data_IF_703983325337
#
_entry.id   IF_703983325337
#
_cell.length_a   1.000
_cell.length_b   1.000
_cell.length_c   1.000
_cell.angle_alpha   90.00
_cell.angle_beta   90.00
_cell.angle_gamma   90.00
#
_symmetry.space_group_name_H-M   'P 1'
#
loop_
_entity.id
_entity.type
_entity.pdbx_description
1 polymer ?
#
# COMPACT_ATOMS: atom_id res chain seq x y z
N UNK A 1 42.19 -6.99 -29.36
CA UNK A 1 41.34 -5.52 -29.46
C UNK A 1 40.52 -5.38 -27.89
N UNK A 2 40.19 -3.88 -27.67
CA UNK A 2 39.29 -3.89 -26.66
C UNK A 2 38.04 -4.71 -26.13
N UNK A 3 37.05 -5.33 -25.65
CA UNK A 3 35.90 -5.94 -25.93
C UNK A 3 35.05 -5.34 -26.45
N UNK A 4 34.37 -5.20 -27.73
CA UNK A 4 33.19 -4.57 -27.59
C UNK A 4 32.09 -5.58 -27.92
N UNK A 5 31.26 -4.82 -26.60
CA UNK A 5 29.78 -5.64 -26.16
C UNK A 5 28.40 -5.17 -27.32
N UNK A 6 28.88 -3.97 -28.44
CA UNK A 6 28.02 -4.01 -29.36
C UNK A 6 28.15 -4.99 -29.99
N UNK A 7 29.17 -5.27 -30.35
CA UNK A 7 29.27 -6.20 -32.06
C UNK A 7 29.26 -7.86 -31.35
N UNK A 8 28.95 -7.94 -30.22
CA UNK A 8 29.36 -9.42 -29.23
C UNK A 8 28.16 -9.68 -28.58
N UNK A 9 26.95 -8.90 -28.72
CA UNK A 9 25.87 -9.33 -28.11
C UNK A 9 25.29 -8.82 -29.73
N UNK A 10 24.59 -9.77 -30.11
CA UNK A 10 23.73 -9.62 -31.26
C UNK A 10 22.36 -9.01 -31.30
N UNK A 11 21.42 -8.48 -32.48
CA UNK A 11 19.81 -8.10 -32.17
C UNK A 11 19.10 -9.13 -31.92
N UNK A 12 19.60 -10.65 -32.52
CA UNK A 12 18.80 -11.46 -32.32
C UNK A 12 18.98 -12.32 -30.82
N UNK A 13 20.48 -12.16 -30.11
CA UNK A 13 20.14 -12.09 -28.86
C UNK A 13 19.64 -12.00 -27.71
N UNK A 14 19.72 -10.30 -27.74
CA UNK A 14 18.54 -9.28 -27.11
C UNK A 14 17.34 -9.92 -27.09
N UNK A 15 16.95 -10.36 -28.44
CA UNK A 15 15.62 -10.12 -28.58
C UNK A 15 15.66 -11.93 -27.76
N UNK A 16 15.58 -13.07 -28.36
CA UNK A 16 15.99 -14.07 -26.96
C UNK A 16 15.72 -14.11 -25.97
N UNK A 17 16.57 -13.13 -25.71
CA UNK A 17 16.44 -13.16 -23.54
C UNK A 17 15.57 -12.37 -23.65
N UNK A 18 14.93 -11.38 -24.14
CA UNK A 18 13.44 -10.82 -23.66
C UNK A 18 12.72 -11.01 -24.20
N UNK A 19 12.51 -12.54 -24.88
CA UNK A 19 11.02 -13.22 -25.04
C UNK A 19 11.05 -14.47 -23.95
N UNK A 20 12.65 -15.00 -23.88
CA UNK A 20 12.30 -16.00 -22.88
C UNK A 20 12.67 -15.09 -21.08
N UNK A 21 12.79 -13.84 -20.86
CA UNK A 21 12.70 -13.26 -19.67
C UNK A 21 10.99 -12.93 -18.92
N UNK A 22 11.21 -14.04 -17.98
CA UNK A 22 9.73 -14.44 -17.60
C UNK A 22 9.65 -13.19 -17.02
N UNK A 23 8.40 -12.73 -16.31
CA UNK A 23 7.38 -11.53 -15.59
C UNK A 23 6.79 -12.49 -14.85
N UNK A 24 5.95 -13.40 -15.08
CA UNK A 24 5.18 -13.62 -14.02
C UNK A 24 6.12 -14.21 -12.65
N UNK A 25 5.76 -14.14 -11.26
CA UNK A 25 6.30 -14.63 -10.03
C UNK A 25 5.24 -14.84 -9.46
N UNK A 26 5.91 -15.99 -8.26
CA UNK A 26 4.63 -16.64 -7.37
C UNK A 26 4.29 -15.81 -6.26
N UNK A 27 3.68 -14.69 -6.71
CA UNK A 27 3.24 -13.43 -6.00
C UNK A 27 2.19 -13.54 -5.54
N UNK A 28 1.78 -13.41 -4.54
CA UNK A 28 -0.15 -12.70 -4.44
C UNK A 28 -0.31 -11.58 -5.42
N UNK A 29 0.60 -10.60 -5.33
CA UNK A 29 0.56 -10.02 -6.00
C UNK A 29 -0.30 -9.61 -8.15
N UNK A 30 1.11 -10.76 -8.38
CA UNK A 30 0.60 -11.01 -9.40
C UNK A 30 -0.20 -11.77 -9.96
N UNK A 31 -0.88 -12.74 -8.91
CA UNK A 31 -2.01 -13.35 -8.56
C UNK A 31 -3.44 -13.02 -8.90
N UNK A 32 -3.48 -11.52 -8.32
CA UNK A 32 -4.44 -10.73 -8.31
C UNK A 32 -4.29 -9.70 -9.58
N UNK A 33 -3.38 -10.03 -10.27
CA UNK A 33 -3.26 -9.17 -11.51
C UNK A 33 -1.86 -9.68 -12.09
N UNK A 34 -2.53 -10.89 -13.18
CA UNK A 34 -1.69 -11.67 -13.43
C UNK A 34 -1.78 -10.51 -15.01
N UNK A 35 -0.21 -10.97 -15.75
CA UNK A 35 0.04 -10.16 -16.57
C UNK A 35 -0.04 -10.51 -17.97
N UNK A 36 -0.80 -9.79 -18.90
CA UNK A 36 -1.52 -9.68 -20.14
C UNK A 36 -0.75 -9.05 -21.36
N UNK A 37 0.10 -8.90 -22.42
CA UNK A 37 0.63 -8.09 -23.19
C UNK A 37 -0.57 -8.39 -24.20
N UNK A 38 -0.62 -6.57 -24.55
CA UNK A 38 -1.35 -6.57 -26.03
C UNK A 38 -0.85 -5.31 -26.78
N UNK A 39 -1.13 -5.70 -28.47
CA UNK A 39 -0.20 -4.17 -29.02
C UNK A 39 -1.27 -3.42 -28.89
N UNK A 40 -2.64 -3.51 -28.84
CA UNK A 40 -3.88 -2.69 -28.50
C UNK A 40 -3.71 -2.39 -27.35
N UNK A 41 -2.84 -1.17 -26.78
CA UNK A 41 -2.80 -0.98 -25.75
C UNK A 41 -4.01 -0.03 -24.81
N UNK A 42 -4.72 0.46 -25.71
CA UNK A 42 -5.26 1.86 -25.24
C UNK A 42 -6.69 1.30 -25.35
N UNK A 43 -7.08 0.42 -26.35
CA UNK A 43 -8.08 -0.62 -26.82
C UNK A 43 -8.76 -1.39 -25.60
N UNK A 44 -7.72 -1.86 -24.80
CA UNK A 44 -7.93 -3.29 -24.43
C UNK A 44 -7.79 -2.86 -23.30
N UNK A 45 -7.37 -1.50 -22.38
CA UNK A 45 -7.44 -1.17 -21.20
C UNK A 45 -8.80 -0.49 -21.05
N UNK A 46 -9.57 0.42 -22.12
CA UNK A 46 -10.83 0.72 -22.36
C UNK A 46 -12.40 -0.75 -22.20
N UNK A 47 -11.43 -1.99 -23.18
CA UNK A 47 -12.45 -3.00 -22.81
C UNK A 47 -12.40 -3.64 -21.61
N UNK A 48 -11.72 -3.67 -20.85
CA UNK A 48 -11.07 -3.85 -19.36
C UNK A 48 -11.94 -2.98 -18.43
N UNK A 49 -11.75 -1.79 -18.46
CA UNK A 49 -12.49 -1.26 -17.48
C UNK A 49 -14.29 -0.81 -17.64
N UNK A 50 -14.69 -1.06 -18.85
CA UNK A 50 -16.32 -1.48 -19.18
C UNK A 50 -16.32 -2.90 -18.90
N UNK A 51 -15.73 -3.64 -18.36
CA UNK A 51 -15.99 -4.88 -18.06
C UNK A 51 -17.18 -5.55 -16.82
N UNK A 52 -17.19 -4.68 -16.12
CA UNK A 52 -18.07 -5.18 -14.79
C UNK A 52 -19.17 -4.13 -14.11
N UNK A 53 -19.94 -3.59 -14.97
CA UNK A 53 -21.43 -2.56 -14.31
C UNK A 53 -22.50 -4.02 -14.08
N UNK A 54 -22.93 -3.95 -13.09
CA UNK A 54 -24.19 -4.85 -12.28
C UNK A 54 -25.03 -5.19 -13.53
N UNK A 55 -25.76 -6.28 -13.80
CA UNK A 55 -26.26 -6.49 -14.52
C UNK A 55 -27.67 -5.56 -14.25
N UNK A 56 -27.79 -4.35 -15.51
CA UNK A 56 -29.26 -3.80 -15.44
C UNK A 56 -30.12 -4.77 -16.43
N UNK A 57 -31.23 -4.88 -15.92
CA UNK A 57 -32.39 -5.00 -16.63
C UNK A 57 -32.76 -4.40 -17.78
N UNK A 58 -33.19 -5.40 -18.75
CA UNK A 58 -33.93 -4.39 -19.98
C UNK A 58 -35.34 -4.40 -20.02
N UNK A 59 -35.80 -3.35 -20.16
CA UNK A 59 -36.99 -2.47 -19.82
C UNK A 59 -37.91 -3.91 -20.64
N UNK A 60 -39.22 -3.87 -20.26
CA UNK A 60 -40.39 -4.79 -20.78
C UNK A 60 -40.63 -3.41 -21.80
N UNK A 61 -40.88 -3.51 -22.89
CA UNK A 61 -41.91 -2.82 -23.64
C UNK A 61 -43.40 -3.58 -24.09
N UNK A 62 -43.90 -2.25 -24.32
CA UNK A 62 -45.20 -3.39 -25.01
C UNK A 62 -44.96 -3.85 -26.67
N UNK A 63 -45.64 -4.47 -27.04
CA UNK A 63 -45.96 -4.88 -28.33
C UNK A 63 -45.92 -3.18 -29.33
N UNK A 64 -45.36 -3.69 -30.22
CA UNK A 64 -45.77 -2.28 -31.27
C UNK A 64 -44.70 -0.93 -30.70
N UNK A 65 -44.26 -1.15 -29.16
CA UNK A 65 -42.96 0.53 -29.32
C UNK A 65 -41.75 0.23 -29.32
N UNK A 66 -41.06 1.33 -29.60
CA UNK A 66 -39.43 1.49 -29.72
C UNK A 66 -38.62 1.41 -28.44
N UNK A 67 -37.35 0.27 -28.47
CA UNK A 67 -36.67 -0.10 -27.76
C UNK A 67 -36.51 0.92 -26.97
N UNK A 68 -35.95 0.52 -25.57
CA UNK A 68 -34.91 1.64 -25.36
C UNK A 68 -33.80 1.41 -25.14
N UNK A 69 -32.84 2.87 -26.04
CA UNK A 69 -31.33 2.77 -26.37
C UNK A 69 -30.75 2.76 -25.47
N UNK A 70 -29.37 1.64 -24.94
CA UNK A 70 -28.62 1.25 -23.85
C UNK A 70 -27.63 2.87 -24.07
N UNK A 71 -27.26 3.04 -23.09
CA UNK A 71 -26.00 3.80 -22.59
C UNK A 71 -24.70 3.06 -22.60
N UNK A 72 -23.48 3.04 -23.17
CA UNK A 72 -22.42 2.89 -23.00
C UNK A 72 -21.43 3.71 -22.32
N UNK A 73 -21.16 3.36 -20.91
CA UNK A 73 -20.04 3.69 -20.20
C UNK A 73 -18.93 4.65 -20.87
N UNK A 74 -19.09 5.84 -20.34
CA UNK A 74 -17.50 6.76 -21.35
C UNK A 74 -16.39 6.78 -20.52
N UNK A 75 -15.05 6.75 -20.56
CA UNK A 75 -14.17 7.04 -19.99
C UNK A 75 -12.84 7.33 -20.71
N UNK A 76 -12.23 8.14 -19.74
CA UNK A 76 -11.16 9.44 -20.09
C UNK A 76 -10.49 9.14 -20.84
N UNK A 77 -9.54 9.82 -21.58
CA UNK A 77 -8.73 9.84 -22.81
C UNK A 77 -7.54 9.70 -22.46
N UNK A 78 -6.44 10.03 -21.42
CA UNK A 78 -4.96 10.59 -21.04
C UNK A 78 -4.28 9.38 -20.18
N UNK A 79 -4.12 8.08 -20.76
CA UNK A 79 -3.53 7.14 -20.04
C UNK A 79 -2.02 6.63 -20.45
N UNK A 80 -2.19 6.77 -21.65
CA UNK A 80 -1.11 5.98 -22.65
C UNK A 80 0.40 6.33 -22.33
N UNK A 81 0.84 7.90 -22.52
CA UNK A 81 2.23 8.77 -22.70
C UNK A 81 2.87 8.34 -21.26
N UNK A 82 2.08 7.84 -20.50
CA UNK A 82 2.96 8.44 -18.86
C UNK A 82 2.83 7.17 -18.22
N UNK A 83 3.25 6.19 -18.73
CA UNK A 83 3.41 4.79 -18.09
C UNK A 83 4.31 3.89 -18.36
N UNK A 84 5.72 4.88 -18.72
CA UNK A 84 6.57 4.25 -19.31
C UNK A 84 7.67 3.86 -18.40
N UNK A 85 8.27 2.89 -18.10
CA UNK A 85 9.41 2.45 -17.24
C UNK A 85 10.70 2.06 -17.85
N UNK A 86 11.56 2.59 -17.03
CA UNK A 86 13.05 2.56 -18.31
C UNK A 86 13.87 2.68 -16.92
N UNK A 87 15.09 1.71 -17.44
CA UNK A 87 16.35 1.88 -16.49
C UNK A 87 17.46 1.62 -17.52
N UNK A 88 18.66 2.13 -17.37
CA UNK A 88 19.40 2.46 -18.29
C UNK A 88 20.96 1.89 -17.06
N UNK A 89 22.16 1.26 -17.22
CA UNK A 89 23.36 1.59 -16.91
C UNK A 89 24.06 1.77 -17.90
N UNK A 90 25.19 2.16 -17.57
CA UNK A 90 26.86 2.35 -18.05
C UNK A 90 27.67 1.52 -18.59
N UNK A 91 27.98 0.64 -19.65
CA UNK A 91 28.80 -0.40 -19.77
C UNK A 91 30.44 -0.06 -19.89
N UNK A 92 30.77 0.82 -20.13
CA UNK A 92 32.21 1.43 -20.77
C UNK A 92 33.01 1.40 -19.15
N UNK A 93 32.30 1.75 -17.92
CA UNK A 93 33.52 1.25 -17.09
C UNK A 93 33.50 0.53 -16.29
N UNK A 94 32.44 -0.30 -16.11
CA UNK A 94 32.13 -1.68 -15.39
C UNK A 94 32.78 -2.43 -16.65
N UNK A 95 32.71 -2.80 -18.02
CA UNK A 95 33.56 -3.79 -18.27
C UNK A 95 35.05 -3.45 -17.84
N UNK A 96 35.50 -2.14 -18.14
CA UNK A 96 37.11 -1.76 -18.11
C UNK A 96 37.21 -2.22 -16.33
N UNK A 97 36.08 -1.86 -15.48
CA UNK A 97 36.62 -2.36 -14.61
C UNK A 97 36.81 -4.30 -14.03
N UNK A 98 35.14 -4.64 -14.37
CA UNK A 98 35.93 -6.16 -14.68
C UNK A 98 36.69 -7.07 -15.54
N UNK A 99 37.56 -6.16 -16.33
CA UNK A 99 39.13 -6.54 -16.73
C UNK A 99 39.58 -6.23 -16.06
N UNK A 100 40.00 -5.10 -15.71
CA UNK A 100 40.58 -5.12 -13.87
C UNK A 100 40.81 -5.78 -12.80
N UNK A 101 39.63 -6.44 -12.96
CA UNK A 101 39.48 -7.20 -11.78
C UNK A 101 39.79 -9.07 -11.82
N UNK A 102 40.08 -9.17 -13.39
CA UNK A 102 40.60 -9.99 -13.70
C UNK A 102 39.82 -11.47 -14.12
N UNK A 103 38.45 -11.11 -14.67
CA UNK A 103 37.53 -11.54 -15.81
C UNK A 103 38.63 -11.62 -17.32
N UNK A 104 39.32 -12.53 -17.25
CA UNK A 104 40.05 -13.13 -18.22
C UNK A 104 39.56 -13.56 -19.70
N UNK A 105 38.01 -13.81 -19.80
CA UNK A 105 37.55 -13.97 -21.13
C UNK A 105 36.48 -13.43 -21.32
N UNK A 106 36.23 -13.36 -22.64
CA UNK A 106 35.34 -12.65 -23.40
C UNK A 106 33.57 -13.35 -23.38
N UNK A 107 33.64 -14.50 -23.08
CA UNK A 107 32.98 -15.23 -22.34
C UNK A 107 31.95 -14.80 -21.52
N UNK A 108 33.03 -14.46 -20.33
CA UNK A 108 32.66 -14.04 -18.96
C UNK A 108 32.00 -13.01 -18.94
N UNK A 109 32.89 -12.00 -19.80
CA UNK A 109 32.25 -10.38 -19.89
C UNK A 109 30.75 -10.61 -20.30
N UNK A 110 30.51 -11.53 -21.81
CA UNK A 110 29.22 -11.17 -22.11
C UNK A 110 28.65 -11.88 -21.04
N UNK A 111 28.53 -12.79 -20.24
CA UNK A 111 27.38 -13.34 -19.21
C UNK A 111 27.41 -12.05 -18.11
N UNK A 112 28.50 -11.49 -17.75
CA UNK A 112 27.99 -10.08 -16.41
C UNK A 112 27.49 -9.36 -17.52
N UNK A 113 27.26 -9.40 -18.59
CA UNK A 113 26.27 -7.72 -19.53
C UNK A 113 25.29 -8.91 -19.49
N UNK A 114 24.49 -9.77 -19.82
CA UNK A 114 23.28 -10.47 -19.57
C UNK A 114 23.22 -10.45 -17.99
N UNK A 115 23.85 -10.44 -16.77
CA UNK A 115 23.31 -10.35 -16.03
C UNK A 115 23.01 -9.21 -15.50
N UNK A 116 23.71 -8.00 -15.66
CA UNK A 116 23.16 -6.26 -16.07
C UNK A 116 21.94 -6.66 -16.31
N UNK A 117 21.61 -7.02 -18.22
CA UNK A 117 19.94 -6.85 -18.68
C UNK A 117 19.29 -7.34 -17.72
N UNK A 118 19.55 -8.69 -17.13
CA UNK A 118 18.46 -9.56 -15.97
C UNK A 118 18.29 -8.27 -14.96
N UNK A 119 19.48 -7.66 -14.25
CA UNK A 119 18.85 -6.81 -13.45
C UNK A 119 18.09 -6.17 -13.62
N UNK A 120 18.29 -5.04 -14.67
CA UNK A 120 17.80 -4.09 -15.14
C UNK A 120 16.38 -4.34 -15.28
N UNK A 121 16.09 -6.00 -16.30
CA UNK A 121 14.76 -6.23 -16.14
C UNK A 121 14.02 -6.65 -15.37
N UNK A 122 14.63 -6.79 -13.74
CA UNK A 122 14.27 -7.33 -12.84
C UNK A 122 13.30 -6.16 -11.73
N UNK A 123 14.50 -4.31 -12.31
CA UNK A 123 13.93 -3.29 -11.97
C UNK A 123 12.35 -2.99 -12.64
N UNK A 124 12.34 -3.47 -13.92
CA UNK A 124 10.89 -2.95 -14.58
C UNK A 124 9.80 -3.65 -14.14
N UNK A 125 10.20 -5.01 -13.89
CA UNK A 125 9.54 -5.72 -13.20
C UNK A 125 9.32 -5.03 -11.68
N UNK A 126 10.05 -5.26 -10.94
CA UNK A 126 9.88 -4.32 -9.32
C UNK A 126 8.71 -3.26 -9.62
N UNK A 127 8.99 -2.03 -10.63
CA UNK A 127 8.00 -1.62 -11.12
C UNK A 127 6.64 -1.09 -10.70
N UNK A 128 6.23 -2.51 -11.78
CA UNK A 128 4.80 -3.46 -11.72
C UNK A 128 4.71 -3.67 -10.67
N UNK A 129 5.42 -4.39 -9.67
CA UNK A 129 4.51 -4.73 -8.49
C UNK A 129 4.42 -3.25 -7.16
N UNK A 130 5.61 -2.40 -7.64
CA UNK A 130 5.16 -1.21 -6.58
C UNK A 130 3.41 -0.76 -6.97
N UNK A 131 3.45 -0.40 -8.17
CA UNK A 131 2.42 -0.56 -9.27
C UNK A 131 1.05 -1.33 -8.62
N UNK A 132 0.84 -2.49 -8.70
CA UNK A 132 -0.47 -3.87 -8.08
C UNK A 132 -0.18 -3.41 -7.12
N UNK A 133 0.48 -3.07 -6.14
CA UNK A 133 0.29 -3.23 -4.39
C UNK A 133 0.04 -1.93 -3.86
N UNK A 134 0.39 -0.46 -4.59
CA UNK A 134 -0.40 0.39 -4.31
C UNK A 134 -1.70 1.00 -4.94
N UNK A 135 -1.91 0.13 -6.20
CA UNK A 135 -3.55 -0.07 -6.48
C UNK A 135 -4.39 -0.76 -4.73
N UNK A 136 -4.06 -1.77 -4.83
CA UNK A 136 -4.15 -2.59 -3.32
C UNK A 136 -4.48 -2.16 -2.27
N UNK A 137 -3.23 -1.03 -1.56
CA UNK A 137 -3.15 -0.46 -0.51
C UNK A 137 -3.55 1.07 -0.46
N UNK A 138 -3.83 1.55 -1.47
CA UNK A 138 -4.64 3.07 -1.11
C UNK A 138 -5.71 3.60 -2.70
N UNK A 139 -5.91 2.22 -3.70
CA UNK A 139 -6.70 2.63 -4.84
C UNK A 139 -5.87 3.51 -5.65
N UNK A 140 -5.09 3.92 -5.45
CA UNK A 140 -4.63 5.38 -6.18
C UNK A 140 -2.57 4.87 -6.50
N UNK A 141 -2.42 5.25 -7.52
CA UNK A 141 -0.68 5.15 -7.73
C UNK A 141 -0.41 6.70 -7.91
N UNK A 142 1.10 6.72 -6.96
CA UNK A 142 1.27 8.16 -6.71
C UNK A 142 2.75 7.76 -7.22
N UNK A 143 3.11 8.36 -8.38
CA UNK A 143 4.44 8.70 -9.11
C UNK A 143 5.25 9.63 -8.82
N UNK A 144 6.12 10.20 -8.03
CA UNK A 144 6.96 11.00 -7.74
C UNK A 144 8.09 11.29 -8.00
N UNK A 145 9.17 10.77 -8.84
CA UNK A 145 9.87 10.50 -9.21
C UNK A 145 10.82 11.10 -10.93
N UNK A 146 11.89 11.22 -10.79
CA UNK A 146 13.09 11.75 -12.28
C UNK A 146 11.85 13.04 -12.84
N UNK A 147 11.34 14.15 -12.01
CA UNK A 147 10.56 14.90 -12.51
C UNK A 147 9.27 14.58 -13.02
N UNK A 148 8.79 13.70 -12.68
CA UNK A 148 7.77 13.31 -13.19
C UNK A 148 6.43 13.31 -11.78
N UNK A 149 5.53 13.98 -11.78
CA UNK A 149 4.55 14.28 -10.36
C UNK A 149 3.02 13.12 -11.04
N UNK A 150 2.61 12.55 -10.52
CA UNK A 150 1.68 11.91 -11.59
C UNK A 150 0.57 11.48 -10.38
N UNK A 151 -0.27 11.30 -10.36
CA UNK A 151 -1.10 10.36 -9.71
C UNK A 151 -2.52 9.81 -10.64
N UNK A 152 -2.08 8.73 -10.00
CA UNK A 152 -3.32 7.65 -10.82
C UNK A 152 -4.84 6.96 -10.39
N UNK A 153 -5.37 7.87 -10.21
CA UNK A 153 -6.72 7.12 -8.98
C UNK A 153 -7.73 6.30 -10.61
N UNK A 154 -7.62 4.87 -9.48
CA UNK A 154 -8.74 3.35 -10.22
C UNK A 154 -10.00 3.74 -10.22
N UNK A 155 -10.12 4.66 -9.93
CA UNK A 155 -11.77 4.81 -9.53
C UNK A 155 -12.48 4.52 -8.30
N UNK A 156 -11.57 4.11 -7.57
CA UNK A 156 -12.25 3.17 -5.91
C UNK A 156 -13.01 4.42 -5.73
N UNK A 157 -14.59 4.37 -5.47
CA UNK A 157 -15.14 5.04 -3.98
C UNK A 157 -14.60 5.43 -3.03
N UNK A 158 -15.00 6.72 -2.67
CA UNK A 158 -14.54 7.52 -1.10
C UNK A 158 -15.06 6.26 0.22
N UNK A 159 -16.67 5.99 -0.37
CA UNK A 159 -16.91 5.22 1.02
C UNK A 159 -16.61 3.76 0.97
N UNK A 160 -15.83 3.66 0.20
CA UNK A 160 -15.03 2.12 -0.01
C UNK A 160 -13.45 2.05 0.86
N UNK A 161 -13.22 2.98 0.74
CA UNK A 161 -11.80 3.24 1.71
C UNK A 161 -12.18 3.92 3.49
N UNK A 162 -11.82 2.91 3.69
CA UNK A 162 -12.24 3.07 5.23
C UNK A 162 -11.92 3.01 6.39
N UNK A 163 -12.18 3.33 7.60
CA UNK A 163 -10.66 3.12 8.51
C UNK A 163 -11.20 2.01 9.81
N UNK A 164 -10.33 1.09 10.18
CA UNK A 164 -10.71 0.57 10.98
C UNK A 164 -10.55 1.01 12.63
N UNK A 165 -10.48 0.26 13.42
CA UNK A 165 -9.87 0.23 14.81
C UNK A 165 -8.27 -0.29 15.43
N UNK A 166 -8.08 -0.02 16.50
CA UNK A 166 -6.42 -0.18 16.87
C UNK A 166 -6.90 -2.39 17.28
N UNK A 167 -6.05 -2.67 16.35
CA UNK A 167 -6.24 -4.37 16.12
C UNK A 167 -5.23 -4.64 16.64
N UNK A 168 -3.96 -3.80 17.45
CA UNK A 168 -2.80 -3.78 18.35
C UNK A 168 -3.59 -4.41 19.73
N UNK A 169 -5.06 -3.54 20.23
CA UNK A 169 -5.36 -3.65 21.62
C UNK A 169 -6.24 -5.62 21.26
N UNK A 170 -5.58 -6.35 22.28
CA UNK A 170 -6.25 -7.47 22.25
C UNK A 170 -8.02 -7.65 22.56
N UNK A 171 -8.30 -6.52 23.31
CA UNK A 171 -9.97 -6.66 23.67
C UNK A 171 -10.77 -5.72 22.65
N UNK A 172 -10.31 -5.72 21.28
CA UNK A 172 -10.63 -4.50 20.33
C UNK A 172 -11.79 -5.82 19.29
N UNK A 173 -12.74 -5.20 19.14
CA UNK A 173 -13.69 -6.71 18.35
C UNK A 173 -13.70 -6.43 16.93
N UNK A 174 -12.30 -7.25 16.41
CA UNK A 174 -12.17 -7.31 14.97
C UNK A 174 -13.68 -7.68 13.65
N UNK A 175 -14.06 -8.33 15.05
CA UNK A 175 -15.01 -9.49 13.88
C UNK A 175 -16.17 -7.96 13.72
N UNK A 176 -16.75 -7.06 14.27
CA UNK A 176 -17.44 -5.86 13.56
C UNK A 176 -16.66 -4.56 12.19
N UNK A 177 -15.36 -4.88 12.36
CA UNK A 177 -14.88 -4.47 11.31
C UNK A 177 -14.86 -5.52 9.82
N UNK A 178 -14.66 -6.45 10.19
CA UNK A 178 -14.79 -7.37 8.89
C UNK A 178 -16.26 -7.30 8.35
N UNK A 179 -17.27 -7.42 9.60
CA UNK A 179 -19.28 -7.29 9.09
C UNK A 179 -19.40 -6.00 7.99
N UNK A 180 -18.41 -4.86 8.83
CA UNK A 180 -18.80 -3.53 8.21
C UNK A 180 -17.81 -3.14 6.87
N UNK A 181 -16.86 -3.80 6.33
CA UNK A 181 -16.56 -4.12 4.84
C UNK A 181 -17.40 -5.02 4.49
N UNK A 182 -17.52 -5.67 4.24
CA UNK A 182 -18.40 -7.58 4.13
C UNK A 182 -19.62 -6.48 3.74
N UNK A 183 -20.66 -5.49 4.57
CA UNK A 183 -21.44 -4.87 4.27
C UNK A 183 -21.23 -3.90 2.97
N UNK A 184 -20.45 -3.39 3.62
CA UNK A 184 -20.25 -2.53 1.91
C UNK A 184 -20.18 -2.90 0.66
N UNK A 185 -19.56 -3.99 0.66
CA UNK A 185 -19.43 -4.73 -0.53
C UNK A 185 -20.46 -5.78 -0.91
N UNK A 186 -21.73 -5.92 -0.21
CA UNK A 186 -23.05 -6.69 -0.51
C UNK A 186 -23.82 -5.68 -0.58
N UNK A 187 -24.11 -4.47 0.03
CA UNK A 187 -24.58 -3.12 -0.78
C UNK A 187 -24.50 -2.96 -1.87
N UNK A 188 -23.52 -3.16 -2.50
CA UNK A 188 -23.15 -2.92 -4.03
C UNK A 188 -22.95 -4.28 -4.94
N UNK A 189 -24.14 -5.13 -3.80
CA UNK A 189 -24.44 -6.33 -5.00
C UNK A 189 -22.91 -7.26 -5.17
N UNK A 190 -22.19 -7.08 -4.63
CA UNK A 190 -20.73 -7.74 -4.30
C UNK A 190 -20.67 -9.10 -3.31
N UNK A 191 -19.69 -9.70 -3.90
CA UNK A 191 -19.20 -11.19 -2.30
C UNK A 191 -17.63 -10.69 -2.38
N UNK A 192 -17.67 -10.83 -0.97
CA UNK A 192 -16.30 -10.82 -1.04
C UNK A 192 -16.27 -12.21 -0.62
N UNK A 193 -14.69 -12.84 -1.85
CA UNK A 193 -14.22 -13.93 -1.60
C UNK A 193 -12.77 -13.98 -1.12
N UNK A 194 -11.78 -12.96 -1.46
CA UNK A 194 -10.46 -12.86 -0.86
C UNK A 194 -10.24 -11.60 0.12
N UNK A 195 -9.05 -11.59 1.11
CA UNK A 195 -8.55 -10.32 1.61
C UNK A 195 -7.51 -10.43 1.86
N UNK A 196 -6.44 -9.37 1.27
CA UNK A 196 -5.16 -9.28 1.08
C UNK A 196 -4.58 -8.24 2.50
N UNK A 197 -3.95 -8.41 2.99
CA UNK A 197 -3.10 -8.13 4.10
C UNK A 197 -1.73 -7.80 4.49
N UNK A 198 -1.37 -7.41 5.69
CA UNK A 198 -0.07 -7.85 5.83
C UNK A 198 0.53 -8.54 7.23
N UNK A 199 1.28 -9.75 7.06
CA UNK A 199 1.66 -10.58 8.36
C UNK A 199 1.43 -10.17 9.56
N UNK A 200 1.65 -8.32 9.98
CA UNK A 200 1.48 -8.03 11.25
C UNK A 200 0.27 -8.18 11.38
N UNK A 201 -0.73 -7.67 10.69
CA UNK A 201 -1.87 -7.61 11.05
C UNK A 201 -3.03 -9.10 11.14
N UNK A 202 -2.53 -9.79 10.79
CA UNK A 202 -2.77 -11.27 10.91
C UNK A 202 -2.16 -11.66 12.39
N UNK A 203 -1.05 -11.62 12.76
CA UNK A 203 -0.66 -11.80 13.95
C UNK A 203 -1.58 -11.01 15.34
N UNK A 204 -1.85 -9.74 14.56
CA UNK A 204 -2.71 -9.03 15.48
C UNK A 204 -4.40 -9.78 16.02
N UNK A 205 -5.02 -10.50 14.42
CA UNK A 205 -5.97 -11.27 14.54
C UNK A 205 -5.82 -12.40 15.31
N UNK A 206 -4.57 -13.01 15.20
CA UNK A 206 -4.38 -14.46 16.01
C UNK A 206 -4.33 -13.78 17.71
N UNK A 207 -3.66 -12.94 18.02
CA UNK A 207 -3.68 -12.62 19.89
C UNK A 207 -4.88 -11.92 19.89
N UNK A 208 -6.04 -11.71 19.18
CA UNK A 208 -7.68 -10.96 19.66
C UNK A 208 -8.05 -11.23 20.63
N UNK A 209 -8.97 -11.37 21.21
CA UNK A 209 -9.31 -12.22 21.85
C UNK A 209 -11.28 -12.61 21.87
N UNK A 210 -11.63 -11.62 21.29
CA UNK A 210 -13.16 -11.96 20.41
C UNK A 210 -12.77 -13.04 19.42
N UNK A 211 -11.84 -13.08 18.50
CA UNK A 211 -11.60 -14.66 17.63
C UNK A 211 -11.06 -15.45 18.14
N UNK A 212 -10.10 -15.70 19.28
CA UNK A 212 -9.80 -16.50 20.10
C UNK A 212 -11.16 -17.49 21.46
N UNK A 213 -12.01 -16.28 21.21
CA UNK A 213 -13.25 -16.88 22.44
C UNK A 213 -14.30 -17.63 21.39
N UNK A 214 -14.57 -17.06 20.30
CA UNK A 214 -15.24 -17.63 19.31
C UNK A 214 -14.74 -19.25 18.74
N UNK A 215 -13.54 -18.87 19.15
CA UNK A 215 -12.45 -20.13 18.53
C UNK A 215 -12.20 -21.66 19.53
N UNK A 216 -12.19 -21.02 20.82
CA UNK A 216 -11.34 -21.86 21.95
C UNK A 216 -13.36 -21.81 22.71
N UNK A 217 -13.58 -20.84 23.19
CA UNK A 217 -14.73 -20.72 24.29
C UNK A 217 -14.10 -19.81 25.38
N UNK A 218 -14.35 -19.83 26.27
CA UNK A 218 -14.23 -18.98 27.59
C UNK A 218 -12.87 -19.40 28.44
N UNK A 219 -12.71 -20.94 28.27
CA UNK A 219 -11.75 -21.70 28.72
C UNK A 219 -10.47 -21.40 28.67
N UNK A 220 -10.29 -21.01 27.18
CA UNK A 220 -8.69 -21.38 26.65
C UNK A 220 -8.17 -19.72 26.43
N UNK A 221 -8.85 -18.61 27.21
CA UNK A 221 -8.35 -17.28 26.55
C UNK A 221 -7.09 -17.19 26.61
N UNK A 222 -6.39 -16.90 25.71
CA UNK A 222 -4.63 -16.95 25.79
C UNK A 222 -3.95 -17.76 25.03
N UNK A 223 -4.49 -18.61 24.33
CA UNK A 223 -3.90 -19.61 23.50
C UNK A 223 -3.99 -19.08 22.08
N UNK A 224 -2.63 -18.67 21.33
CA UNK A 224 -2.29 -18.31 20.33
C UNK A 224 -3.04 -19.50 19.28
N UNK A 225 -4.39 -18.11 18.44
CA UNK A 225 -4.79 -18.82 17.02
C UNK A 225 -4.04 -19.23 16.04
N UNK A 226 -4.21 -21.16 15.72
CA UNK A 226 -3.10 -21.18 14.62
C UNK A 226 -3.66 -20.25 13.27
N UNK A 227 -3.27 -20.35 11.76
CA UNK A 227 -3.53 -20.09 10.87
C UNK A 227 -4.28 -21.01 10.42
N UNK A 228 -4.62 -22.20 10.76
CA UNK A 228 -5.91 -23.08 10.00
C UNK A 228 -6.91 -22.63 10.77
N UNK A 229 -7.03 -22.84 11.84
CA UNK A 229 -8.03 -22.11 12.51
C UNK A 229 -8.41 -20.58 12.53
N UNK A 230 -7.89 -19.93 12.09
CA UNK A 230 -8.09 -18.23 11.64
C UNK A 230 -8.41 -18.06 9.96
N UNK A 231 -8.11 -19.08 9.15
CA UNK A 231 -8.57 -18.86 8.03
C UNK A 231 -9.91 -20.34 7.79
N UNK A 232 -9.93 -20.52 8.63
CA UNK A 232 -11.48 -21.92 9.11
C UNK A 232 -12.47 -20.74 9.31
N UNK A 233 -12.18 -20.24 10.55
CA UNK A 233 -13.42 -18.82 11.28
C UNK A 233 -13.86 -17.82 10.21
N UNK A 234 -12.79 -17.57 9.73
CA UNK A 234 -13.20 -16.33 8.47
C UNK A 234 -13.63 -16.83 7.08
N UNK A 235 -13.48 -17.93 6.83
CA UNK A 235 -14.05 -18.56 5.81
C UNK A 235 -15.55 -18.90 6.45
N UNK A 236 -16.16 -19.64 7.35
CA UNK A 236 -17.33 -20.35 7.49
C UNK A 236 -18.14 -19.17 8.16
N UNK A 237 -17.75 -17.99 8.62
CA UNK A 237 -18.23 -16.63 9.35
C UNK A 237 -18.34 -15.61 8.16
N UNK A 238 -17.20 -15.56 7.43
CA UNK A 238 -17.51 -14.05 6.09
C UNK A 238 -17.80 -14.63 4.97
N UNK A 239 -16.95 -16.07 4.61
CA UNK A 239 -17.21 -16.55 3.23
C UNK A 239 -15.46 -16.39 2.28
N UNK A 240 -14.87 -15.62 3.08
CA UNK A 240 -13.35 -14.88 2.63
C UNK A 240 -11.93 -15.74 2.47
N UNK A 241 -11.25 -15.84 2.13
CA UNK A 241 -9.72 -16.21 1.86
C UNK A 241 -8.89 -15.37 2.74
N UNK A 242 -7.80 -15.48 3.51
CA UNK A 242 -7.19 -14.74 3.73
C UNK A 242 -5.38 -14.59 3.35
N UNK A 243 -5.04 -13.76 2.58
CA UNK A 243 -3.77 -13.69 2.21
C UNK A 243 -2.75 -12.52 2.74
N UNK A 244 -1.42 -12.79 2.59
CA UNK A 244 -0.47 -11.60 2.94
C UNK A 244 0.56 -11.56 2.06
N UNK A 245 0.38 -10.15 2.35
CA UNK A 245 1.80 -9.30 0.98
C UNK A 245 3.02 -8.73 2.32
N UNK A 246 3.95 -9.90 2.51
CA UNK A 246 4.94 -8.64 2.77
C UNK A 246 6.03 -8.75 2.51
N UNK A 247 6.51 -8.82 1.16
CA UNK A 247 7.40 -8.43 0.20
C UNK A 247 7.90 -7.09 0.13
N UNK A 248 9.17 -7.02 -0.13
CA UNK A 248 9.90 -5.69 0.43
C UNK A 248 10.68 -5.67 -1.57
N UNK A 249 11.08 -4.27 -1.30
CA UNK A 249 11.84 -4.19 -2.52
C UNK A 249 12.74 -3.20 -2.20
N UNK A 250 13.98 -2.96 -2.68
CA UNK A 250 15.06 -2.35 -1.84
C UNK A 250 14.84 -0.66 -2.93
N UNK A 251 15.62 0.26 -2.35
CA UNK A 251 15.65 1.13 -2.91
C UNK A 251 16.59 2.04 -2.57
N UNK A 252 17.45 3.17 -3.57
CA UNK A 252 18.56 4.28 -3.44
C UNK A 252 17.93 5.61 -2.93
N UNK A 253 18.16 6.09 -1.89
CA UNK A 253 17.66 7.57 -1.79
C UNK A 253 18.43 8.44 -2.11
N UNK A 254 17.83 9.85 -2.24
CA UNK A 254 18.64 11.09 -2.79
C UNK A 254 20.30 10.88 -1.79
N UNK A 255 19.99 10.71 -0.81
CA UNK A 255 21.64 10.69 -0.16
C UNK A 255 22.98 9.31 -0.22
N UNK A 256 22.26 8.60 -1.90
CA UNK A 256 22.80 7.44 -2.23
C UNK A 256 23.36 6.44 -0.86
N UNK A 257 22.00 6.18 0.38
CA UNK A 257 21.58 5.28 0.83
C UNK A 257 20.81 4.31 0.74
N UNK A 258 20.97 3.14 0.99
CA UNK A 258 20.00 1.70 0.71
C UNK A 258 18.85 1.69 1.58
N UNK A 259 17.63 1.58 0.85
CA UNK A 259 16.64 1.62 1.64
C UNK A 259 15.41 0.92 1.46
N UNK A 260 14.48 0.05 2.37
CA UNK A 260 13.41 -0.77 2.14
C UNK A 260 12.28 -0.26 1.99
N UNK A 261 11.26 -0.43 1.09
CA UNK A 261 10.06 -0.50 0.82
C UNK A 261 8.74 -1.70 1.04
N UNK A 262 7.97 -1.41 1.00
CA UNK A 262 6.86 -2.47 0.87
C UNK A 262 6.69 -2.28 -0.33
N UNK A 263 5.99 -3.22 -0.98
CA UNK A 263 4.82 -3.32 -2.19
C UNK A 263 3.35 -3.33 -1.46
N UNK A 264 3.12 -3.67 -0.06
CA UNK A 264 1.75 -3.28 0.21
C UNK A 264 1.98 -2.94 1.67
N UNK A 265 0.77 -1.46 1.93
CA UNK A 265 1.65 -0.95 2.82
C UNK A 265 0.98 -1.77 4.09
N UNK A 266 1.71 -2.01 5.42
CA UNK A 266 1.97 -2.73 6.36
C UNK A 266 0.28 -2.33 7.21
N UNK A 267 -0.02 -0.90 7.35
CA UNK A 267 -1.81 -0.54 8.04
C UNK A 267 -2.87 -0.90 7.07
N UNK A 268 -2.90 -1.74 6.19
CA UNK A 268 -3.98 -1.72 5.09
C UNK A 268 -4.48 -3.18 5.23
N UNK A 269 -5.63 -3.36 4.77
CA UNK A 269 -6.20 -4.79 4.69
C UNK A 269 -7.47 -4.61 3.59
N UNK A 270 -7.01 -5.54 2.49
CA UNK A 270 -7.83 -5.18 0.99
C UNK A 270 -9.10 -5.90 0.78
N UNK A 271 -10.05 -6.18 1.25
CA UNK A 271 -11.41 -6.70 1.02
C UNK A 271 -11.72 -6.83 -0.69
N UNK A 272 -11.34 -7.66 -1.52
CA UNK A 272 -12.55 -8.02 -2.63
C UNK A 272 -12.99 -8.87 -3.04
N UNK A 273 -13.92 -8.48 -4.42
CA UNK A 273 -14.20 -10.08 -5.07
C UNK A 273 -13.38 -10.20 -5.92
N UNK A 274 -12.84 -11.68 -5.63
CA UNK A 274 -11.76 -11.98 -6.99
C UNK A 274 -12.72 -12.71 -8.25
N UNK A 275 -12.37 -12.88 -9.44
CA UNK A 275 -12.67 -13.25 -9.87
C UNK A 275 -12.81 -15.23 -9.89
N UNK A 276 -13.38 -15.67 -11.36
CA UNK A 276 -13.13 -17.34 -10.76
C UNK A 276 -11.07 -18.27 -11.25
N UNK A 277 -10.43 -17.27 -11.22
CA UNK A 277 -9.04 -17.44 -11.01
C UNK A 277 -8.38 -17.12 -10.03
N UNK A 278 -9.22 -16.45 -9.14
CA UNK A 278 -8.15 -15.31 -7.95
C UNK A 278 -7.73 -14.36 -8.00
N UNK A 279 -8.13 -13.95 -9.00
CA UNK A 279 -7.50 -12.24 -9.49
C UNK A 279 -8.71 -11.57 -9.33
N UNK A 280 -8.32 -9.88 -9.11
CA UNK A 280 -9.04 -9.01 -9.05
C UNK A 280 -9.10 -8.03 -10.50
N UNK A 281 -8.17 -7.95 -11.04
CA UNK A 281 -7.95 -7.16 -12.62
C UNK A 281 -6.96 -8.17 -13.39
N UNK A 282 -6.28 -7.33 -14.08
CA UNK A 282 -5.03 -7.54 -14.94
C UNK A 282 -3.68 -6.90 -14.84
N UNK A 283 -2.86 -6.94 -14.84
CA UNK A 283 -1.12 -6.59 -15.69
C UNK A 283 -0.70 -5.89 -16.55
N UNK A 284 -1.79 -5.07 -17.02
CA UNK A 284 -1.78 -4.73 -19.05
C UNK A 284 -0.56 -4.56 -18.80
N UNK A 285 0.30 -4.58 -20.22
CA UNK A 285 1.35 -4.80 -20.95
C UNK A 285 1.21 -3.87 -22.09
N UNK A 286 2.09 -3.11 -22.89
CA UNK A 286 1.53 -2.38 -24.23
C UNK A 286 3.21 -2.21 -25.03
N UNK A 287 3.22 -2.17 -25.93
CA UNK A 287 4.12 -2.42 -26.67
C UNK A 287 5.17 -0.94 -26.69
N UNK A 288 6.42 -1.10 -25.95
CA UNK A 288 7.60 -0.07 -26.34
C UNK A 288 7.75 0.82 -26.99
N UNK A 289 8.37 1.84 -27.49
CA UNK A 289 8.50 2.83 -28.21
C UNK A 289 9.75 1.90 -29.51
N UNK A 290 10.79 1.65 -28.60
CA UNK A 290 12.20 0.92 -28.68
C UNK A 290 11.16 -0.95 -29.46
N UNK A 291 9.94 -1.24 -29.15
CA UNK A 291 9.88 -2.23 -30.08
C UNK A 291 10.00 -1.87 -31.50
N UNK A 292 9.72 -0.82 -32.21
CA UNK A 292 9.45 -0.59 -33.40
C UNK A 292 10.69 -0.79 -33.79
N UNK A 293 11.82 -1.12 -33.31
CA UNK A 293 13.40 -1.23 -34.06
C UNK A 293 13.34 -2.66 -34.17
N UNK A 294 12.52 -3.78 -33.75
CA UNK A 294 12.16 -5.22 -33.57
C UNK A 294 10.96 -5.60 -34.74
N UNK A 295 10.53 -4.35 -35.29
CA UNK A 295 9.52 -4.83 -36.22
C UNK A 295 9.57 -6.08 -36.98
N UNK A 296 10.98 -6.04 -37.59
CA UNK A 296 11.14 -7.57 -38.61
C UNK A 296 10.51 -8.95 -37.66
N UNK A 297 10.22 -9.07 -35.98
CA UNK A 297 10.05 -9.96 -35.41
C UNK A 297 8.59 -10.11 -34.85
N UNK A 298 7.44 -10.01 -35.67
CA UNK A 298 6.30 -9.54 -35.02
C UNK A 298 5.60 -10.39 -34.14
N UNK A 299 6.07 -12.04 -33.96
CA UNK A 299 5.53 -13.12 -33.45
C UNK A 299 6.35 -13.06 -32.06
N UNK A 300 7.60 -12.75 -32.09
CA UNK A 300 8.57 -12.19 -30.53
C UNK A 300 7.97 -10.68 -29.86
N UNK A 301 7.55 -10.10 -30.77
CA UNK A 301 7.25 -8.77 -30.08
C UNK A 301 5.66 -9.23 -28.77
N UNK A 302 5.19 -10.29 -29.57
CA UNK A 302 3.82 -10.54 -28.11
C UNK A 302 4.29 -11.22 -27.14
N UNK A 303 5.38 -12.23 -27.40
CA UNK A 303 6.12 -12.37 -25.54
C UNK A 303 7.01 -11.24 -24.97
N UNK A 304 7.68 -10.39 -25.26
CA UNK A 304 8.27 -9.44 -25.08
C UNK A 304 7.88 -8.90 -24.21
N UNK A 305 7.12 -8.92 -22.81
CA UNK A 305 7.20 -7.91 -21.82
C UNK A 305 8.32 -6.50 -21.25
N UNK A 306 9.35 -6.98 -21.38
CA UNK A 306 10.88 -5.94 -21.25
C UNK A 306 11.59 -6.11 -22.60
N UNK A 307 11.61 -4.85 -23.21
CA UNK A 307 12.39 -4.79 -24.29
C UNK A 307 13.88 -4.35 -23.89
N UNK A 308 14.76 -4.53 -24.28
CA UNK A 308 15.98 -4.34 -24.41
C UNK A 308 16.29 -3.69 -25.23
N UNK A 309 17.30 -2.65 -25.38
CA UNK A 309 18.27 -2.27 -26.41
C UNK A 309 19.48 -1.68 -26.00
N UNK A 310 20.64 -1.43 -26.83
CA UNK A 310 22.04 -0.90 -26.49
C UNK A 310 22.44 -0.51 -27.27
N UNK A 311 23.56 0.59 -27.29
CA UNK A 311 23.60 2.14 -28.05
C UNK A 311 24.84 2.28 -27.39
N UNK A 312 25.74 3.05 -28.20
CA UNK A 312 26.96 4.10 -28.07
C UNK A 312 26.31 5.71 -28.32
N UNK A 313 27.38 6.50 -27.32
CA UNK A 313 27.23 7.50 -27.39
C UNK A 313 28.79 8.09 -27.57
N UNK A 314 28.73 9.45 -28.71
CA UNK A 314 29.97 9.41 -29.29
C UNK A 314 30.70 10.47 -28.06
N UNK A 315 29.71 11.47 -27.10
CA UNK A 315 30.55 12.45 -26.53
C UNK A 315 29.41 12.48 -25.15
N UNK A 316 29.95 11.93 -24.31
CA UNK A 316 30.77 11.56 -23.42
C UNK A 316 30.84 10.01 -24.40
N UNK A 317 32.11 9.03 -24.89
CA UNK A 317 32.22 7.96 -25.31
C UNK A 317 31.29 6.60 -23.99
N UNK A 318 30.51 6.74 -24.48
CA UNK A 318 29.78 5.31 -23.41
C UNK A 318 28.69 4.51 -23.92
N UNK A 319 28.82 3.46 -24.21
CA UNK A 319 27.93 2.35 -24.08
C UNK A 319 27.08 1.88 -22.99
N UNK A 320 25.73 1.88 -23.53
CA UNK A 320 23.88 1.95 -22.74
C UNK A 320 23.45 0.81 -22.51
N UNK A 321 23.35 0.32 -21.63
CA UNK A 321 22.38 -0.64 -21.72
C UNK A 321 21.09 -0.20 -20.92
N UNK A 322 19.65 -0.53 -22.06
CA UNK A 322 18.50 0.23 -21.56
C UNK A 322 17.45 -1.06 -21.35
N UNK A 323 16.72 -1.67 -20.25
CA UNK A 323 16.05 -2.03 -20.41
C UNK A 323 14.47 -0.85 -20.04
N UNK A 324 13.15 -1.41 -20.53
CA UNK A 324 11.88 -0.87 -21.36
C UNK A 324 10.82 -1.49 -21.04
N UNK A 325 9.44 -0.96 -20.38
CA UNK A 325 8.20 -1.56 -20.53
C UNK A 325 7.03 -0.72 -20.18
N UNK A 326 6.19 -1.41 -20.60
CA UNK A 326 4.38 -0.46 -20.72
C UNK A 326 3.37 -0.76 -20.12
N UNK A 327 3.17 -0.20 -18.87
CA UNK A 327 2.61 -1.06 -17.98
C UNK A 327 1.44 -0.20 -17.32
N UNK A 328 0.41 -0.61 -16.74
CA UNK A 328 -0.56 -0.10 -15.88
C UNK A 328 -1.00 -1.17 -15.18
N UNK A 329 -1.90 -1.44 -14.12
CA UNK A 329 -2.35 -2.53 -13.18
C UNK A 329 -3.80 -2.12 -13.99
N UNK A 330 -4.70 -3.04 -14.36
CA UNK A 330 -6.10 -2.59 -14.51
C UNK A 330 -7.18 -3.24 -13.36
N UNK A 331 -8.00 -2.55 -12.96
CA UNK A 331 -9.31 -2.68 -11.89
C UNK A 331 -10.07 -2.57 -12.49
N UNK A 332 -10.53 -3.62 -13.22
CA UNK A 332 -12.25 -3.72 -13.99
C UNK A 332 -13.67 -3.47 -13.29
N UNK A 333 -13.29 -3.82 -11.87
CA UNK A 333 -14.53 -3.42 -10.86
C UNK A 333 -14.25 -2.96 -10.12
N UNK A 334 -14.03 -1.31 -9.59
CA UNK A 334 -13.50 -0.88 -8.87
C UNK A 334 -14.43 -0.70 -7.57
N UNK A 335 -15.89 -1.16 -8.07
CA UNK A 335 -16.91 -1.42 -6.65
C UNK A 335 -16.67 -2.54 -5.90
N UNK A 336 -15.93 -3.18 -6.50
CA UNK A 336 -15.63 -4.96 -6.52
C UNK A 336 -14.50 -5.19 -5.14
N UNK A 337 -14.46 -4.00 -4.37
CA UNK A 337 -12.85 -3.47 -3.33
C UNK A 337 -13.34 -2.67 -2.57
N UNK A 338 -13.29 -2.84 -1.29
CA UNK A 338 -12.80 -2.14 -0.08
C UNK A 338 -11.30 -2.15 0.41
N UNK A 339 -11.03 -0.89 0.94
CA UNK A 339 -9.85 -0.43 1.35
C UNK A 339 -9.94 0.13 2.99
N UNK A 340 -9.40 -0.75 3.80
CA UNK A 340 -9.53 -0.13 5.15
C UNK A 340 -7.68 -0.42 5.62
N UNK A 341 -7.80 1.12 6.44
CA UNK A 341 -6.67 1.33 7.23
C UNK A 341 -6.68 0.83 8.92
N UNK A 342 -6.13 0.46 9.49
CA UNK A 342 -6.27 -0.01 10.82
C UNK A 342 -5.57 0.85 11.49
N UNK A 343 -5.72 2.01 12.28
CA UNK A 343 -5.39 2.76 13.35
C UNK A 343 -4.58 2.24 14.04
N UNK A 344 -2.95 1.99 14.30
CA UNK A 344 -2.40 1.35 15.14
C UNK A 344 -2.04 2.71 16.31
N UNK A 345 -2.72 2.98 17.40
CA UNK A 345 -1.63 4.17 18.51
C UNK A 345 -0.87 4.98 17.73
N UNK A 346 -1.18 5.67 16.39
CA UNK A 346 -0.71 6.17 15.61
C UNK A 346 -1.30 7.43 15.14
N UNK A 347 -2.14 7.90 15.83
CA UNK A 347 -2.58 9.79 16.10
C UNK A 347 -1.53 10.34 16.30
N UNK A 348 -1.76 11.65 16.01
CA UNK A 348 -0.66 12.57 16.53
C UNK A 348 -1.23 12.80 17.47
N UNK A 349 -0.54 13.40 18.77
CA UNK A 349 -1.41 13.29 20.25
C UNK A 349 -1.37 15.09 20.13
N UNK A 350 -3.13 15.21 20.10
CA UNK A 350 -3.18 16.45 19.72
C UNK A 350 -2.32 17.42 21.49
N UNK A 351 -2.47 18.84 21.29
CA UNK A 351 -1.36 19.71 22.00
C UNK A 351 -2.84 20.17 23.01
N UNK A 352 -2.77 20.54 24.09
CA UNK A 352 -3.43 21.30 25.15
C UNK A 352 -2.96 22.38 25.77
N UNK A 353 -3.37 23.59 25.30
CA UNK A 353 -2.46 24.68 26.44
C UNK A 353 -2.88 24.67 27.76
N UNK A 354 -2.39 24.90 28.59
CA UNK A 354 -2.31 24.51 29.90
C UNK A 354 -1.92 25.33 31.17
N UNK A 355 -2.68 26.08 31.66
CA UNK A 355 -2.17 27.79 32.35
C UNK A 355 -2.44 26.99 33.86
N UNK A 356 -1.48 27.14 34.43
CA UNK A 356 -1.77 27.24 36.19
C UNK A 356 -1.85 28.37 36.83
N UNK A 357 -2.54 29.01 37.68
CA UNK A 357 -2.46 30.23 38.35
C UNK A 357 -3.20 29.94 40.30
N UNK A 358 -3.33 30.76 40.89
CA UNK A 358 -2.85 30.80 42.27
C UNK A 358 -4.31 30.19 42.46
N UNK A 359 -4.89 28.92 43.00
CA UNK A 359 -5.79 28.53 43.38
C UNK A 359 -6.98 29.28 44.43
N UNK A 360 -7.80 28.81 44.88
CA UNK A 360 -9.03 29.69 46.05
C UNK A 360 -8.10 29.00 47.52
N UNK A 361 -7.81 27.75 48.06
CA UNK A 361 -6.99 27.49 49.16
C UNK A 361 -5.52 27.38 49.20
N UNK A 362 -5.01 27.85 50.11
CA UNK A 362 -3.51 28.09 50.45
C UNK A 362 -3.11 26.54 50.25
N UNK A 363 -2.26 25.97 48.83
CA UNK A 363 -1.60 25.36 48.31
C UNK A 363 -2.25 24.10 47.24
N UNK A 364 -2.94 25.21 46.71
CA UNK A 364 -3.93 25.18 45.42
C UNK A 364 -3.87 25.52 44.48
N UNK A 365 -3.99 25.04 43.17
CA UNK A 365 -3.77 25.97 42.15
C UNK A 365 -5.17 25.97 41.10
N UNK A 366 -5.67 26.65 40.20
CA UNK A 366 -6.07 27.31 39.26
C UNK A 366 -5.93 26.56 38.17
N UNK A 367 -6.22 25.35 37.72
CA UNK A 367 -6.04 24.81 36.23
C UNK A 367 -7.05 25.44 35.00
N UNK A 368 -6.34 25.91 33.83
CA UNK A 368 -7.32 25.93 32.39
C UNK A 368 -6.59 24.74 31.53
N UNK A 369 -7.50 24.40 30.73
CA UNK A 369 -6.92 23.61 29.85
C UNK A 369 -7.65 23.85 27.92
N UNK A 370 -7.14 24.25 27.04
CA UNK A 370 -7.83 24.90 25.56
C UNK A 370 -7.26 23.81 24.88
N UNK A 371 -8.18 23.44 23.78
CA UNK A 371 -9.44 23.79 24.04
C UNK A 371 -9.74 22.85 24.70
N UNK A 372 -11.14 23.30 24.69
CA UNK A 372 -12.56 22.17 25.69
C UNK A 372 -12.86 21.08 25.39
N UNK A 373 -12.70 19.78 26.05
CA UNK A 373 -12.08 18.02 25.89
C UNK A 373 -13.76 18.14 24.75
N UNK A 374 -13.28 16.93 23.67
CA UNK A 374 -14.58 16.86 22.89
C UNK A 374 -15.88 15.98 23.84
N UNK A 375 -16.65 15.95 23.14
CA UNK A 375 -17.71 15.43 23.85
C UNK A 375 -17.54 13.82 24.23
N UNK A 376 -17.92 13.38 25.19
CA UNK A 376 -17.46 11.50 25.94
C UNK A 376 -16.13 11.82 26.00
N UNK A 377 -15.19 12.63 25.99
CA UNK A 377 -13.81 12.05 26.64
C UNK A 377 -13.48 12.94 28.12
N UNK A 378 -12.30 12.44 29.04
CA UNK A 378 -12.57 13.03 30.28
C UNK A 378 -10.90 13.56 30.02
N UNK A 379 -11.01 14.29 31.43
CA UNK A 379 -9.45 14.80 31.55
C UNK A 379 -8.85 13.83 33.14
N UNK A 380 -7.83 13.78 32.79
CA UNK A 380 -6.78 13.00 33.79
C UNK A 380 -5.49 13.84 33.87
N UNK A 381 -4.81 13.77 34.90
CA UNK A 381 -4.00 14.47 35.24
C UNK A 381 -2.69 13.85 36.39
N UNK A 382 -1.31 14.02 36.07
CA UNK A 382 -0.64 13.85 37.08
C UNK A 382 0.62 15.34 37.78
N UNK A 383 1.46 15.29 38.39
CA UNK A 383 1.72 16.13 39.41
C UNK A 383 3.37 15.71 39.75
N UNK A 384 3.98 16.57 39.32
CA UNK A 384 5.74 15.82 39.45
C UNK A 384 6.66 16.77 39.29
N UNK A 385 8.05 16.78 39.21
CA UNK A 385 9.49 17.44 39.76
C UNK A 385 9.71 18.29 37.72
N UNK A 386 9.09 17.18 36.35
CA UNK A 386 9.11 17.50 35.83
C UNK A 386 7.84 17.15 35.01
N UNK A 387 7.63 17.52 33.73
CA UNK A 387 6.43 17.07 32.77
C UNK A 387 6.43 15.57 32.52
N UNK A 388 5.74 14.91 32.73
CA UNK A 388 5.39 13.28 32.46
C UNK A 388 5.53 13.67 31.05
N UNK A 389 6.12 12.70 30.40
CA UNK A 389 5.88 12.61 29.00
C UNK A 389 4.41 11.51 28.28
N UNK A 390 4.06 12.07 27.59
CA UNK A 390 2.59 11.45 27.08
C UNK A 390 2.99 11.32 25.15
N UNK A 391 2.46 9.79 24.83
CA UNK A 391 1.91 9.10 24.07
C UNK A 391 0.31 9.21 23.20
N UNK A 392 0.31 9.34 22.02
CA UNK A 392 -1.10 9.33 21.39
C UNK A 392 -1.57 7.57 21.91
N UNK A 393 -2.95 7.91 22.41
CA UNK A 393 -2.97 6.09 22.38
C UNK A 393 -2.70 5.33 23.68
N UNK A 394 -1.68 6.25 24.70
CA UNK A 394 -1.71 5.79 26.42
C UNK A 394 -2.31 5.75 26.78
N UNK A 395 -2.60 4.58 27.79
CA UNK A 395 -3.65 4.07 28.83
C UNK A 395 -3.52 5.10 29.59
N UNK A 396 -4.35 5.86 30.24
CA UNK A 396 -4.31 6.86 31.47
C UNK A 396 -4.72 6.79 32.59
N UNK A 397 -5.69 5.52 32.76
CA UNK A 397 -6.98 4.91 33.88
C UNK A 397 -6.34 5.09 34.51
N UNK A 398 -5.09 4.96 35.25
CA UNK A 398 -4.62 4.82 36.55
C UNK A 398 -3.91 6.43 37.15
N UNK A 399 -4.45 7.36 36.50
CA UNK A 399 -3.96 8.82 36.55
C UNK A 399 -5.12 9.03 37.47
N UNK A 400 -4.85 10.47 38.05
CA UNK A 400 -5.84 10.94 38.48
C UNK A 400 -6.99 11.93 37.97
N UNK A 401 -8.33 11.72 38.15
CA UNK A 401 -8.88 12.36 37.35
C UNK A 401 -9.65 13.87 37.99
N UNK A 402 -9.45 14.86 36.94
CA UNK A 402 -10.63 16.03 36.61
C UNK A 402 -11.19 16.47 36.06
N UNK A 403 -12.31 17.13 36.55
CA UNK A 403 -13.65 17.59 36.25
C UNK A 403 -13.08 18.61 35.19
N UNK A 404 -12.12 19.23 35.31
CA UNK A 404 -11.55 20.77 33.92
C UNK A 404 -12.27 21.60 34.98
N UNK A 405 -12.15 21.94 36.34
CA UNK A 405 -13.36 22.96 36.78
C UNK A 405 -12.77 23.10 38.00
N UNK A 406 -12.58 21.91 39.01
CA UNK A 406 -11.83 22.07 40.43
C UNK A 406 -10.70 22.64 40.42
N UNK A 407 -10.37 22.82 41.89
CA UNK A 407 -8.51 23.38 41.87
C UNK A 407 -7.85 22.03 42.49
N UNK A 408 -6.91 22.19 41.66
CA UNK A 408 -5.87 21.28 42.03
C UNK A 408 -4.94 21.21 43.39
N UNK A 409 -4.68 20.20 44.56
CA UNK A 409 -3.72 20.66 45.27
C UNK A 409 -2.24 20.24 44.96
N UNK A 410 -1.58 21.36 44.88
CA UNK A 410 0.06 20.59 44.31
C UNK A 410 0.90 22.18 44.66
N UNK A 411 2.65 21.75 44.96
CA UNK A 411 3.11 23.03 45.56
C UNK A 411 3.55 24.01 44.31
N UNK A 412 3.51 25.39 44.64
CA UNK A 412 4.64 26.00 43.80
C UNK A 412 5.64 25.28 42.93
N UNK A 413 5.91 25.48 41.84
CA UNK A 413 7.11 24.71 41.25
C UNK A 413 7.10 23.34 40.68
N UNK A 414 6.29 22.63 41.21
CA UNK A 414 6.14 21.10 40.74
C UNK A 414 5.88 21.54 38.94
N UNK A 415 5.18 20.37 38.35
CA UNK A 415 4.58 20.53 37.32
C UNK A 415 3.65 19.84 36.96
N UNK A 416 2.77 20.38 36.37
CA UNK A 416 1.30 19.23 36.32
C UNK A 416 1.35 19.13 34.83
N UNK A 417 1.03 17.76 34.47
CA UNK A 417 0.73 17.21 32.95
C UNK A 417 -1.05 17.10 33.25
N UNK A 418 -1.56 17.79 32.44
CA UNK A 418 -2.93 17.76 31.73
C UNK A 418 -3.24 16.49 30.60
N UNK A 419 -4.29 15.41 30.34
CA UNK A 419 -4.16 14.55 29.62
C UNK A 419 -6.24 14.24 29.47
N UNK A 420 -5.97 15.26 28.24
CA UNK A 420 -7.29 14.69 27.35
C UNK A 420 -7.27 12.75 27.02
N UNK A 421 -8.30 11.71 27.38
CA UNK A 421 -8.43 10.92 26.88
C UNK A 421 -9.82 10.46 26.49
N UNK A 422 -10.08 9.25 25.14
CA UNK A 422 -11.28 8.96 24.92
C UNK A 422 -11.89 7.99 26.31
N UNK A 423 -13.03 7.46 25.71
CA UNK A 423 -13.91 6.68 26.29
C UNK A 423 -13.42 5.36 26.88
N UNK A 424 -12.23 5.18 26.55
CA UNK A 424 -11.12 3.86 26.91
C UNK A 424 -9.69 4.33 27.45
N UNK A 425 -9.64 5.71 27.80
CA UNK A 425 -8.79 6.02 28.56
C UNK A 425 -7.41 6.36 28.19
N UNK A 426 -7.39 6.26 26.72
CA UNK A 426 -6.70 6.32 25.63
C UNK A 426 -6.10 7.81 25.31
N UNK A 427 -5.16 8.36 25.16
CA UNK A 427 -4.97 9.80 25.34
C UNK A 427 -5.06 10.47 24.28
N UNK A 428 -5.80 11.31 24.17
CA UNK A 428 -5.81 12.18 22.72
C UNK A 428 -5.14 13.50 22.48
N UNK A 429 -5.10 13.97 23.86
CA UNK A 429 -3.90 15.42 23.68
C UNK A 429 -3.89 15.37 25.33
N UNK A 430 -2.57 16.34 25.20
CA UNK A 430 -1.75 16.75 26.22
C UNK A 430 -1.48 17.97 26.05
N UNK A 431 -1.03 18.60 27.85
CA UNK A 431 -0.17 19.67 27.98
C UNK A 431 0.33 20.10 29.32
N UNK A 432 1.10 20.81 29.51
CA UNK A 432 1.99 20.51 31.16
C UNK A 432 1.80 22.76 31.04
N UNK A 433 1.69 22.65 32.72
CA UNK A 433 2.64 23.78 33.24
C UNK A 433 3.17 23.86 34.39
N UNK A 434 3.65 24.91 34.80
CA UNK A 434 4.84 25.38 36.14
C UNK A 434 3.42 25.34 37.06
N UNK A 435 3.13 24.70 37.89
CA UNK A 435 2.06 25.01 39.05
C UNK A 435 2.65 26.33 40.18
N UNK A 436 1.13 27.17 40.07
CA UNK A 436 1.12 28.66 40.68
C UNK A 436 0.29 27.92 41.85
N UNK A 437 0.62 27.98 42.88
CA UNK A 437 -0.30 27.65 43.92
C UNK A 437 -0.39 29.37 44.57
N UNK A 438 -1.85 28.64 45.65
CA UNK A 438 -2.07 30.07 46.80
C UNK A 438 -1.01 29.98 47.89
N UNK A 439 -0.39 30.98 47.94
CA UNK A 439 0.21 31.48 49.16
C UNK A 439 -0.72 31.05 50.79
#
# INVERSE_FOLDING_TARGET
>A
MPFNVLDAISVDERLNFAQNFAVARPTVLDTIFPDIKTQHFKAEYYRLMQGQNLPTPAFVHALDTEAHIGVRPTFEKVLTEKLFIKEKINQSEQLQMYITNGVPDDDGLIKWVFDDIGRLSESVVTRTKIAKGQLMSRGIMKIKENNLDMVIDFGIPAEQKIVFGDWSDPEYDIFSDFQRAVKILKDQGKLVTKVLTSDTQIQRMRKNKSIQTAIYGAINLGKLVTMAELRSILLEEFGFSLESCDERYAYVKVDGSRANGRYFDEDKVTFYTANASGGAGVGLWGPTPEEADYAAFQEALQKMYVTVTMWSTKDPVAKWTKASGMFIPVLPDPYGIVIATVVTGSGTLGTLTVNSIAGTATGDTKVTASPAKASGNSYKYKVGDSATAVTYGQNVQTWSAWDGSADITAATGKVITIVECDSSYKAVKAGNATVTAKS
#
